data_IF_887149802073
#
_entry.id   IF_887149802073
#
_cell.length_a   1.000
_cell.length_b   1.000
_cell.length_c   1.000
_cell.angle_alpha   90.00
_cell.angle_beta   90.00
_cell.angle_gamma   90.00
#
_symmetry.space_group_name_H-M   'P 1'
#
loop_
_entity.id
_entity.type
_entity.pdbx_description
1 polymer ?
#
# COMPACT_ATOMS: atom_id res chain seq x y z
N UNK A 1 67.01 -40.12 97.36
CA UNK A 1 67.59 -39.17 97.70
C UNK A 1 67.57 -38.26 96.28
N UNK A 2 65.99 -37.46 96.66
CA UNK A 2 65.91 -36.01 97.19
C UNK A 2 66.56 -34.82 95.77
N UNK A 3 65.40 -34.00 95.55
CA UNK A 3 64.10 -33.43 96.20
C UNK A 3 63.45 -32.52 95.33
N UNK A 4 61.98 -32.64 95.62
CA UNK A 4 60.93 -31.74 95.33
C UNK A 4 61.48 -30.38 94.45
N UNK A 5 60.63 -30.41 93.35
CA UNK A 5 59.19 -29.47 92.97
C UNK A 5 59.36 -27.96 93.34
N UNK A 6 58.76 -27.13 92.40
CA UNK A 6 58.15 -25.71 92.41
C UNK A 6 58.11 -25.03 91.30
N UNK A 7 56.88 -24.33 90.72
CA UNK A 7 56.75 -23.69 89.97
C UNK A 7 55.85 -24.66 88.06
N UNK A 8 54.63 -24.37 88.83
CA UNK A 8 53.44 -25.29 87.60
C UNK A 8 51.89 -24.36 88.01
N UNK A 9 51.16 -22.72 87.79
CA UNK A 9 50.12 -23.15 88.25
C UNK A 9 49.86 -21.52 87.69
N UNK A 10 51.09 -20.96 87.18
CA UNK A 10 50.57 -19.19 86.27
C UNK A 10 50.25 -19.20 84.99
N UNK A 11 50.76 -20.31 84.64
CA UNK A 11 51.20 -20.37 82.94
C UNK A 11 49.68 -20.29 82.12
N UNK A 12 48.39 -20.96 83.00
CA UNK A 12 47.20 -21.26 82.31
C UNK A 12 46.20 -20.08 82.45
N UNK A 13 46.31 -19.19 83.50
CA UNK A 13 45.37 -18.06 83.67
C UNK A 13 45.34 -17.11 83.07
N UNK A 14 46.88 -16.71 82.07
CA UNK A 14 46.98 -15.54 81.11
C UNK A 14 46.38 -15.91 79.51
N UNK A 15 46.61 -17.24 79.53
CA UNK A 15 45.85 -17.47 77.73
C UNK A 15 44.54 -16.99 77.82
N UNK A 16 43.93 -17.26 79.05
CA UNK A 16 42.15 -17.34 79.01
C UNK A 16 41.56 -16.04 79.34
N UNK A 17 42.46 -15.19 79.39
CA UNK A 17 41.90 -13.61 79.68
C UNK A 17 42.83 -13.03 78.71
N UNK A 18 43.56 -13.08 77.48
CA UNK A 18 44.02 -12.70 76.46
C UNK A 18 42.98 -12.70 75.69
N UNK A 19 42.50 -14.38 75.28
CA UNK A 19 41.58 -14.39 74.22
C UNK A 19 39.92 -13.01 74.15
N UNK A 20 39.90 -13.24 75.61
CA UNK A 20 38.56 -13.03 75.91
C UNK A 20 38.33 -11.29 75.90
N UNK A 21 39.70 -10.98 76.22
CA UNK A 21 39.58 -9.61 75.39
C UNK A 21 39.77 -9.04 73.84
N UNK A 22 40.13 -10.15 73.04
CA UNK A 22 40.12 -9.39 71.91
C UNK A 22 39.11 -10.07 71.39
N UNK A 23 38.21 -10.73 71.54
CA UNK A 23 36.62 -11.21 71.12
C UNK A 23 35.98 -10.17 71.47
N UNK A 24 36.17 -9.59 72.71
CA UNK A 24 35.71 -8.20 73.14
C UNK A 24 35.75 -6.65 72.26
N UNK A 25 36.79 -6.88 71.67
CA UNK A 25 36.72 -5.79 71.41
C UNK A 25 36.53 -5.56 69.70
N UNK A 26 36.65 -6.92 69.10
CA UNK A 26 36.40 -7.63 67.84
C UNK A 26 34.68 -7.48 67.66
N UNK A 27 34.01 -7.79 68.43
CA UNK A 27 32.59 -7.43 69.00
C UNK A 27 32.51 -6.11 68.90
N UNK A 28 33.17 -5.34 69.40
CA UNK A 28 32.59 -3.26 70.23
C UNK A 28 33.16 -3.05 68.23
N UNK A 29 34.00 -3.57 67.92
CA UNK A 29 34.16 -3.09 66.28
C UNK A 29 33.61 -3.09 64.98
N UNK A 30 32.90 -4.23 65.77
CA UNK A 30 31.90 -4.71 64.42
C UNK A 30 30.87 -4.08 64.61
N UNK A 31 30.52 -3.68 65.92
CA UNK A 31 28.50 -3.23 66.30
C UNK A 31 29.36 -1.71 65.80
N UNK A 32 30.13 -1.05 66.19
CA UNK A 32 30.37 0.62 65.81
C UNK A 32 31.05 0.64 64.16
N UNK A 33 31.38 -0.31 63.38
CA UNK A 33 31.44 -0.42 61.71
C UNK A 33 29.90 -0.36 61.69
N UNK A 34 28.94 -1.63 61.85
CA UNK A 34 27.83 -1.56 61.65
C UNK A 34 26.75 -0.77 61.41
N UNK A 35 26.81 0.12 62.68
CA UNK A 35 26.14 1.37 62.99
C UNK A 35 26.45 2.28 62.51
N UNK A 36 27.49 2.86 62.32
CA UNK A 36 28.28 4.00 61.60
C UNK A 36 27.63 3.70 59.92
N UNK A 37 28.30 2.51 59.44
CA UNK A 37 27.88 2.51 57.84
C UNK A 37 26.22 2.09 57.76
N UNK A 38 25.13 2.06 58.50
CA UNK A 38 24.12 2.12 58.36
C UNK A 38 23.39 3.53 58.53
N UNK A 39 24.34 4.54 59.19
CA UNK A 39 23.45 5.69 58.59
C UNK A 39 24.12 6.51 57.80
N UNK A 40 25.46 6.23 57.56
CA UNK A 40 26.17 6.73 56.19
C UNK A 40 25.18 5.70 54.93
N UNK A 41 25.10 4.51 55.19
CA UNK A 41 24.35 3.96 54.14
C UNK A 41 23.19 4.45 54.00
N UNK A 42 21.79 4.68 54.96
CA UNK A 42 20.78 5.57 54.91
C UNK A 42 20.58 6.68 54.23
N UNK A 43 21.81 7.67 54.03
CA UNK A 43 22.08 8.61 53.68
C UNK A 43 22.24 8.89 51.97
N UNK A 44 23.34 7.94 51.69
CA UNK A 44 23.63 7.21 50.57
C UNK A 44 22.42 6.74 49.73
N UNK A 45 21.76 5.99 50.78
CA UNK A 45 20.29 5.51 49.64
C UNK A 45 19.08 6.55 49.82
N UNK A 46 19.01 7.57 50.56
CA UNK A 46 18.39 8.57 50.61
C UNK A 46 18.41 9.66 49.51
N UNK A 47 19.66 10.30 49.31
CA UNK A 47 20.22 10.64 48.45
C UNK A 47 19.86 9.80 47.18
N UNK A 48 20.25 8.36 46.88
CA UNK A 48 19.73 7.65 45.74
C UNK A 48 18.61 7.41 45.27
N UNK A 49 17.66 7.87 46.52
CA UNK A 49 16.45 7.92 46.07
C UNK A 49 15.51 8.92 45.35
N UNK A 50 16.29 10.26 46.21
CA UNK A 50 16.23 11.70 45.83
C UNK A 50 16.40 11.81 44.61
N UNK A 51 17.68 11.40 43.90
CA UNK A 51 18.33 11.58 42.50
C UNK A 51 17.62 10.71 41.76
N UNK A 52 16.79 9.64 42.21
CA UNK A 52 16.13 8.71 41.22
C UNK A 52 14.31 9.33 40.90
N UNK A 53 14.08 10.05 41.33
CA UNK A 53 12.96 10.97 41.12
C UNK A 53 13.02 12.24 40.65
N UNK A 54 14.19 12.84 40.01
CA UNK A 54 14.59 13.14 38.95
C UNK A 54 15.07 12.54 37.52
N UNK A 55 14.47 11.61 37.42
CA UNK A 55 14.35 11.16 36.36
C UNK A 55 12.99 11.71 35.88
N UNK A 56 13.46 13.27 35.14
CA UNK A 56 12.24 14.00 34.36
C UNK A 56 11.83 13.14 33.35
N UNK A 57 10.60 12.38 33.09
CA UNK A 57 10.63 12.10 31.81
C UNK A 57 11.12 13.32 30.62
N UNK A 58 12.29 13.02 29.86
CA UNK A 58 12.26 13.91 28.69
C UNK A 58 11.45 13.23 27.89
N UNK A 59 10.22 13.99 27.96
CA UNK A 59 8.75 13.97 27.10
C UNK A 59 9.78 14.38 25.40
N UNK A 60 10.44 13.75 24.85
CA UNK A 60 11.03 13.93 23.45
C UNK A 60 9.85 14.84 22.73
N UNK A 61 10.54 16.20 22.64
CA UNK A 61 10.31 17.35 22.64
C UNK A 61 10.67 17.04 20.57
N UNK A 62 9.40 16.13 19.91
CA UNK A 62 9.73 16.38 18.16
C UNK A 62 9.83 17.85 17.63
N UNK A 63 10.58 18.16 17.15
CA UNK A 63 10.39 19.83 16.88
C UNK A 63 9.28 19.95 15.83
N UNK A 64 8.30 20.96 15.92
CA UNK A 64 7.42 21.03 14.94
C UNK A 64 5.94 20.27 14.67
N UNK A 65 6.08 19.14 15.98
CA UNK A 65 4.88 18.79 15.79
C UNK A 65 3.40 19.20 15.98
N UNK A 66 3.32 20.01 17.14
CA UNK A 66 2.35 21.04 16.93
C UNK A 66 1.93 21.96 15.80
N UNK A 67 2.93 22.32 15.09
CA UNK A 67 2.22 22.50 13.33
C UNK A 67 1.88 21.74 12.56
N UNK A 68 1.42 20.66 12.65
CA UNK A 68 0.83 19.64 11.99
C UNK A 68 -0.49 19.71 12.39
N UNK A 69 -1.16 20.17 10.86
CA UNK A 69 -2.60 20.66 11.03
C UNK A 69 -3.68 19.95 10.13
N UNK A 70 -4.55 19.38 10.79
CA UNK A 70 -5.46 18.39 10.35
C UNK A 70 -6.48 19.19 9.22
N UNK A 71 -6.41 20.72 9.58
CA UNK A 71 -7.18 21.37 8.62
C UNK A 71 -6.45 21.51 7.38
N UNK A 72 -5.19 21.88 7.46
CA UNK A 72 -4.59 21.96 6.17
C UNK A 72 -4.49 20.91 5.02
N UNK A 73 -4.22 19.61 5.60
CA UNK A 73 -4.40 18.04 5.19
C UNK A 73 -5.55 18.09 4.95
N UNK A 74 -6.73 18.48 5.39
CA UNK A 74 -8.13 18.25 4.66
C UNK A 74 -8.04 19.43 3.90
N UNK A 75 -8.27 20.17 3.56
CA UNK A 75 -8.38 21.56 2.47
C UNK A 75 -7.35 20.66 1.11
N UNK A 76 -5.79 20.38 1.55
CA UNK A 76 -5.23 19.02 0.33
C UNK A 76 -6.22 18.33 -0.11
N UNK A 77 -6.84 17.67 0.92
CA UNK A 77 -7.80 16.52 0.28
C UNK A 77 -8.86 16.66 -0.32
N UNK A 78 -9.79 17.72 0.12
CA UNK A 78 -10.69 18.23 -1.04
C UNK A 78 -10.31 18.90 -2.21
N UNK A 79 -9.12 19.57 -2.02
CA UNK A 79 -8.79 19.88 -3.55
C UNK A 79 -8.34 18.71 -4.55
N UNK A 80 -7.76 17.71 -3.97
CA UNK A 80 -6.72 16.74 -4.85
C UNK A 80 -8.36 15.76 -5.21
N UNK A 81 -9.04 15.43 -4.22
CA UNK A 81 -11.09 14.52 -4.73
C UNK A 81 -11.72 15.93 -5.10
N UNK A 82 -11.64 17.15 -5.32
CA UNK A 82 -12.76 17.46 -6.39
C UNK A 82 -13.21 17.16 -7.59
N UNK A 83 -14.21 17.21 -7.69
CA UNK A 83 -15.16 17.10 -8.92
C UNK A 83 -14.13 17.65 -10.50
N UNK A 84 -13.57 19.01 -9.83
CA UNK A 84 -12.73 19.24 -11.09
C UNK A 84 -11.41 18.44 -11.55
N UNK A 85 -10.97 17.88 -10.36
CA UNK A 85 -9.35 17.08 -10.88
C UNK A 85 -9.78 15.43 -11.60
N UNK A 86 -11.36 15.49 -11.97
CA UNK A 86 -11.90 13.98 -12.29
C UNK A 86 -10.80 12.95 -11.78
N UNK A 87 -10.80 12.63 -10.58
CA UNK A 87 -9.76 11.41 -10.04
C UNK A 87 -8.50 10.95 -10.60
N UNK A 88 -7.92 12.24 -11.18
CA UNK A 88 -6.50 12.98 -11.03
C UNK A 88 -5.58 11.30 -11.83
N UNK A 89 -5.89 10.79 -12.90
CA UNK A 89 -5.96 9.83 -13.93
C UNK A 89 -3.97 10.19 -14.43
N UNK A 90 -2.72 9.25 -13.88
CA UNK A 90 -2.04 10.01 -14.93
C UNK A 90 -2.01 10.03 -16.48
N UNK A 91 -1.59 11.41 -17.11
CA UNK A 91 -1.35 12.34 -18.18
C UNK A 91 -2.89 12.87 -18.44
N UNK A 92 -3.74 12.67 -17.46
CA UNK A 92 -5.24 13.22 -17.69
C UNK A 92 -4.95 15.19 -17.10
N UNK A 93 -6.17 15.81 -17.80
CA UNK A 93 -6.06 17.27 -17.48
C UNK A 93 -5.94 17.35 -15.93
N UNK A 94 -6.83 16.39 -15.16
CA UNK A 94 -6.62 17.16 -13.37
C UNK A 94 -5.81 16.33 -13.23
N UNK A 95 -4.54 15.38 -13.27
CA UNK A 95 -3.26 15.13 -13.32
C UNK A 95 -2.80 15.88 -13.37
N UNK A 96 -2.75 16.62 -14.00
CA UNK A 96 -1.85 17.56 -14.46
C UNK A 96 -1.80 19.15 -13.87
N UNK A 97 -3.15 19.51 -13.67
CA UNK A 97 -3.58 20.26 -12.40
C UNK A 97 -3.16 20.12 -11.12
N UNK A 98 -2.91 18.79 -10.34
CA UNK A 98 -2.93 18.44 -9.27
C UNK A 98 -1.54 18.47 -9.04
N UNK A 99 -0.67 17.63 -9.96
CA UNK A 99 0.74 18.67 -10.10
C UNK A 99 1.24 19.59 -10.08
N UNK A 100 1.06 20.45 -10.62
CA UNK A 100 0.69 22.11 -10.47
C UNK A 100 0.47 22.63 -9.58
N UNK A 101 -0.50 22.64 -9.12
CA UNK A 101 -0.82 22.64 -7.29
C UNK A 101 0.26 22.02 -6.55
N UNK A 102 0.81 20.61 -6.63
CA UNK A 102 1.52 20.64 -5.13
C UNK A 102 3.19 20.71 -5.72
N UNK A 103 3.64 21.15 -6.98
CA UNK A 103 4.81 21.91 -7.56
C UNK A 103 4.78 23.48 -6.74
N UNK A 104 3.53 23.80 -7.27
CA UNK A 104 3.32 25.34 -6.18
C UNK A 104 3.41 25.72 -4.99
N UNK A 105 2.74 24.25 -4.30
CA UNK A 105 3.15 24.26 -3.18
C UNK A 105 4.64 23.92 -2.19
N UNK A 106 5.16 23.48 -2.88
CA UNK A 106 6.70 23.19 -2.62
C UNK A 106 7.80 24.48 -3.01
N UNK A 107 7.00 25.12 -3.82
CA UNK A 107 7.97 25.85 -4.25
C UNK A 107 7.50 27.24 -3.20
N UNK A 108 6.84 27.29 -3.01
CA UNK A 108 5.85 28.62 -1.50
C UNK A 108 6.39 28.10 -0.62
N UNK A 109 7.07 26.93 0.12
CA UNK A 109 7.69 26.33 1.32
C UNK A 109 9.01 26.42 0.89
N UNK A 110 10.03 26.83 0.09
CA UNK A 110 10.98 27.14 -0.54
C UNK A 110 11.68 25.59 -0.46
N UNK A 111 11.25 24.32 -0.71
CA UNK A 111 11.88 23.28 -1.49
C UNK A 111 12.72 23.71 -2.98
N UNK A 112 13.99 23.12 -2.85
CA UNK A 112 14.77 23.17 -4.05
C UNK A 112 14.26 21.83 -5.40
N UNK A 113 14.24 22.18 -6.45
CA UNK A 113 13.59 21.84 -7.17
C UNK A 113 14.78 19.97 -7.37
N UNK A 114 14.05 18.96 -7.40
CA UNK A 114 15.03 17.52 -7.04
C UNK A 114 15.35 16.98 -8.34
N UNK A 115 15.25 17.31 -9.94
CA UNK A 115 15.55 16.82 -10.65
C UNK A 115 16.40 17.97 -11.83
N UNK A 116 17.30 18.48 -11.55
CA UNK A 116 18.13 19.45 -12.17
C UNK A 116 17.29 20.66 -11.21
N UNK A 117 17.24 21.72 -12.66
CA UNK A 117 16.21 22.62 -12.55
C UNK A 117 14.74 22.61 -12.06
N UNK A 118 14.17 21.12 -12.25
CA UNK A 118 12.62 20.93 -12.44
C UNK A 118 12.18 20.27 -11.01
N UNK A 119 11.16 20.32 -10.69
CA UNK A 119 10.36 19.99 -9.75
C UNK A 119 9.49 18.35 -10.28
N UNK A 120 9.57 18.21 -11.56
CA UNK A 120 8.74 17.39 -12.50
C UNK A 120 10.19 16.39 -12.74
N UNK A 121 9.27 14.94 -12.62
CA UNK A 121 10.63 14.47 -13.94
C UNK A 121 9.66 13.07 -14.92
N UNK A 122 9.29 13.26 -15.71
CA UNK A 122 8.89 13.26 -16.86
C UNK A 122 9.21 11.77 -17.17
N UNK A 123 7.85 11.28 -17.59
CA UNK A 123 7.97 9.92 -18.24
C UNK A 123 6.58 9.52 -18.80
N UNK A 124 6.46 8.41 -19.81
CA UNK A 124 5.16 8.26 -20.67
C UNK A 124 4.56 6.99 -19.69
N UNK A 125 3.48 6.69 -19.98
CA UNK A 125 2.31 5.48 -19.59
C UNK A 125 0.88 5.38 -20.72
N UNK A 126 0.64 4.41 -20.61
CA UNK A 126 -0.66 3.92 -20.73
C UNK A 126 -1.59 5.14 -20.39
N UNK A 127 -2.23 5.64 -21.15
CA UNK A 127 -3.75 6.39 -21.30
C UNK A 127 -4.90 5.60 -21.87
N UNK A 128 -6.46 5.63 -20.99
CA UNK A 128 -7.40 5.38 -21.51
C UNK A 128 -8.43 6.19 -21.23
N UNK A 129 -9.13 7.00 -22.00
CA UNK A 129 -10.10 7.82 -21.82
C UNK A 129 -11.52 7.10 -21.74
N UNK A 130 -12.40 6.84 -20.73
CA UNK A 130 -13.74 6.23 -21.23
C UNK A 130 -14.55 7.18 -21.17
N UNK A 131 -14.91 7.53 -22.70
CA UNK A 131 -16.01 8.70 -23.11
C UNK A 131 -17.24 8.34 -22.98
N UNK A 132 -17.78 7.38 -22.86
CA UNK A 132 -19.26 6.57 -23.05
C UNK A 132 -19.41 5.17 -22.54
N UNK A 133 -20.02 4.69 -21.72
CA UNK A 133 -20.31 3.39 -21.47
C UNK A 133 -22.08 3.15 -21.02
N UNK A 134 -22.62 1.86 -21.73
CA UNK A 134 -23.59 0.84 -21.30
C UNK A 134 -23.35 -0.37 -21.55
N UNK A 135 -24.86 -1.06 -20.55
CA UNK A 135 -24.97 -2.09 -20.46
C UNK A 135 -25.78 -2.60 -20.10
N UNK A 136 -26.89 -3.33 -21.28
CA UNK A 136 -28.13 -3.38 -21.21
C UNK A 136 -27.94 -5.51 -21.20
N UNK A 137 -28.93 -6.35 -20.23
CA UNK A 137 -29.21 -7.28 -20.52
C UNK A 137 -30.47 -7.49 -20.69
N UNK A 138 -30.86 -8.42 -21.80
CA UNK A 138 -32.30 -8.83 -22.35
C UNK A 138 -32.71 -9.61 -21.59
N UNK A 139 -33.98 -10.08 -21.19
CA UNK A 139 -34.50 -11.39 -21.20
C UNK A 139 -35.10 -12.45 -21.97
N UNK A 140 -35.68 -13.62 -21.87
CA UNK A 140 -36.12 -14.23 -22.59
C UNK A 140 -37.29 -14.09 -23.60
N UNK A 141 -37.58 -13.08 -23.19
CA UNK A 141 -38.77 -12.22 -23.84
C UNK A 141 -37.93 -10.94 -25.00
N UNK A 142 -37.13 -10.65 -24.78
CA UNK A 142 -35.83 -9.92 -25.39
C UNK A 142 -36.49 -8.48 -25.10
N UNK A 143 -36.81 -8.23 -23.74
CA UNK A 143 -37.12 -7.30 -22.85
C UNK A 143 -35.68 -6.61 -22.31
N UNK A 144 -35.41 -5.30 -22.73
CA UNK A 144 -34.45 -4.39 -22.05
C UNK A 144 -34.15 -4.73 -20.64
N UNK A 145 -33.30 -4.62 -19.76
CA UNK A 145 -33.09 -4.05 -18.40
C UNK A 145 -31.48 -3.34 -18.86
N UNK A 146 -31.77 -2.06 -18.50
CA UNK A 146 -30.75 -0.81 -18.73
C UNK A 146 -30.18 -0.87 -16.83
N UNK A 147 -28.67 -1.45 -16.64
CA UNK A 147 -27.69 -0.72 -15.87
C UNK A 147 -26.99 0.15 -15.54
N UNK A 148 -26.89 0.95 -14.23
CA UNK A 148 -25.98 1.77 -14.07
C UNK A 148 -25.02 1.87 -13.70
N UNK A 149 -24.27 3.16 -14.58
CA UNK A 149 -22.84 3.08 -14.58
C UNK A 149 -22.52 3.67 -13.14
N UNK A 150 -21.64 3.12 -12.33
CA UNK A 150 -20.73 3.45 -11.12
C UNK A 150 -22.07 2.80 -10.01
N UNK A 151 -22.68 2.03 -10.36
CA UNK A 151 -23.78 1.28 -9.35
C UNK A 151 -23.44 0.07 -9.33
N UNK A 152 -24.31 -0.81 -10.76
CA UNK A 152 -24.19 -1.61 -11.15
C UNK A 152 -22.74 -2.46 -11.64
N UNK A 153 -22.60 -1.65 -12.54
CA UNK A 153 -21.34 -1.51 -13.50
C UNK A 153 -20.43 -0.53 -13.16
N UNK A 154 -19.05 -1.39 -13.90
CA UNK A 154 -18.19 0.08 -14.07
C UNK A 154 -17.66 -0.53 -15.14
N UNK A 155 -16.38 0.39 -15.74
CA UNK A 155 -15.81 -0.02 -17.23
C UNK A 155 -14.26 -0.31 -16.26
N UNK A 156 -12.88 -1.56 -16.27
CA UNK A 156 -12.22 -1.37 -16.59
C UNK A 156 -10.68 -0.22 -17.33
N UNK A 157 -10.03 0.25 -16.93
CA UNK A 157 -9.43 1.41 -17.29
C UNK A 157 -8.96 0.77 -18.02
N UNK A 158 -8.21 -0.36 -18.71
CA UNK A 158 -7.52 -0.92 -19.54
C UNK A 158 -8.98 -1.42 -21.05
N UNK A 159 -9.83 -1.06 -20.66
CA UNK A 159 -11.36 -1.76 -21.44
C UNK A 159 -10.69 -0.79 -22.93
N UNK A 160 -10.82 -1.94 -24.39
CA UNK A 160 -11.20 -1.28 -25.98
C UNK A 160 -12.82 -1.05 -26.15
N UNK A 161 -12.71 0.12 -26.81
CA UNK A 161 -13.94 0.45 -27.40
C UNK A 161 -14.66 -1.08 -27.68
N UNK A 162 -15.80 -0.64 -28.39
CA UNK A 162 -17.00 -1.39 -28.75
C UNK A 162 -17.99 -1.11 -28.84
N UNK A 163 -18.93 -1.98 -29.64
CA UNK A 163 -20.45 -1.89 -29.01
C UNK A 163 -20.68 -3.80 -29.68
N UNK A 164 -21.49 -4.24 -28.48
CA UNK A 164 -21.63 -5.99 -28.60
C UNK A 164 -22.92 -6.21 -28.03
N UNK A 165 -23.80 -6.87 -28.80
CA UNK A 165 -24.54 -7.64 -28.58
C UNK A 165 -25.02 -8.84 -28.73
N UNK A 166 -24.26 -9.87 -27.78
CA UNK A 166 -24.62 -11.10 -27.65
C UNK A 166 -24.68 -12.44 -26.70
N UNK A 167 -25.01 -13.50 -27.35
CA UNK A 167 -24.65 -14.85 -25.52
C UNK A 167 -23.73 -14.08 -24.92
N UNK A 168 -24.19 -14.20 -23.34
CA UNK A 168 -23.20 -14.06 -22.35
C UNK A 168 -22.33 -15.25 -22.28
N UNK A 169 -21.38 -16.20 -21.73
CA UNK A 169 -21.00 -17.35 -21.56
C UNK A 169 -20.43 -17.33 -20.33
N UNK A 170 -20.74 -18.18 -19.20
CA UNK A 170 -19.57 -17.87 -18.36
C UNK A 170 -18.67 -19.26 -18.63
N UNK A 171 -17.72 -18.70 -18.15
CA UNK A 171 -16.43 -19.24 -17.99
C UNK A 171 -14.82 -19.31 -16.54
N UNK A 172 -16.13 -19.60 -15.70
CA UNK A 172 -15.27 -20.11 -14.67
C UNK A 172 -14.46 -18.48 -14.00
N UNK A 173 -12.71 -19.14 -14.34
CA UNK A 173 -12.00 -18.22 -13.80
C UNK A 173 -10.81 -17.64 -14.73
N UNK A 174 -11.58 -17.97 -15.89
CA UNK A 174 -11.29 -17.22 -17.60
C UNK A 174 -9.34 -18.17 -17.73
N UNK A 175 -9.00 -18.96 -17.39
CA UNK A 175 -7.80 -19.94 -17.40
C UNK A 175 -7.62 -20.99 -18.18
N UNK A 176 -6.17 -21.11 -18.72
CA UNK A 176 -5.93 -22.01 -19.54
C UNK A 176 -4.84 -22.62 -19.10
N UNK A 177 -4.42 -23.29 -17.89
CA UNK A 177 -3.22 -23.54 -17.57
C UNK A 177 -3.12 -25.17 -17.39
N UNK A 178 -2.24 -25.76 -18.05
CA UNK A 178 -1.72 -26.77 -17.24
C UNK A 178 -3.29 -27.84 -17.77
N UNK A 179 -3.32 -28.26 -17.34
CA UNK A 179 -4.75 -29.47 -17.40
C UNK A 179 -6.35 -28.56 -17.33
N UNK A 180 -5.70 -27.34 -16.66
CA UNK A 180 -7.38 -26.53 -16.22
C UNK A 180 -7.58 -25.88 -17.65
N UNK A 181 -8.77 -25.84 -18.31
CA UNK A 181 -9.07 -24.98 -19.28
C UNK A 181 -10.91 -24.57 -19.09
N UNK A 182 -10.59 -22.93 -18.93
CA UNK A 182 -12.50 -22.91 -18.57
C UNK A 182 -12.52 -22.73 -20.36
N UNK A 183 -12.37 -22.94 -20.76
CA UNK A 183 -12.41 -22.35 -23.03
C UNK A 183 -12.31 -23.80 -23.08
N UNK A 184 -12.21 -24.66 -22.41
CA UNK A 184 -12.68 -26.27 -22.52
C UNK A 184 -14.25 -27.12 -23.78
N UNK A 185 -14.38 -27.28 -24.40
CA UNK A 185 -15.47 -27.42 -24.71
C UNK A 185 -16.97 -26.51 -24.85
N UNK A 186 -16.44 -25.33 -24.89
CA UNK A 186 -17.10 -23.84 -24.48
C UNK A 186 -16.84 -23.03 -25.74
N UNK A 187 -18.18 -23.27 -26.73
CA UNK A 187 -17.73 -22.33 -27.63
C UNK A 187 -17.91 -20.56 -27.26
N UNK A 188 -16.75 -19.99 -27.11
CA UNK A 188 -16.93 -18.37 -26.89
C UNK A 188 -16.79 -17.36 -28.09
N UNK A 189 -16.95 -18.24 -29.55
CA UNK A 189 -16.32 -17.13 -30.40
C UNK A 189 -17.25 -16.24 -30.74
N UNK A 190 -17.43 -15.09 -31.05
CA UNK A 190 -18.38 -13.12 -30.73
C UNK A 190 -19.59 -13.49 -29.84
N UNK A 191 -19.02 -13.94 -28.88
CA UNK A 191 -19.49 -13.87 -27.52
C UNK A 191 -19.09 -13.05 -26.33
N UNK A 192 -20.22 -12.41 -25.30
CA UNK A 192 -19.53 -11.81 -24.10
C UNK A 192 -18.96 -13.11 -22.97
N UNK A 193 -17.70 -12.84 -22.89
CA UNK A 193 -17.47 -13.82 -21.61
C UNK A 193 -17.24 -13.46 -20.30
N UNK A 194 -18.41 -14.13 -19.49
CA UNK A 194 -18.14 -13.50 -18.05
C UNK A 194 -17.56 -14.44 -17.18
N UNK A 195 -16.39 -14.10 -16.55
CA UNK A 195 -15.28 -14.80 -15.46
C UNK A 195 -15.35 -14.01 -14.24
N UNK A 196 -14.63 -14.52 -13.48
CA UNK A 196 -13.96 -14.17 -11.65
C UNK A 196 -12.82 -13.43 -11.88
N UNK A 197 -13.26 -12.55 -11.48
CA UNK A 197 -11.94 -11.17 -11.60
C UNK A 197 -10.60 -11.53 -10.93
N UNK A 198 -10.85 -12.16 -9.82
CA UNK A 198 -10.01 -12.74 -8.73
C UNK A 198 -9.23 -13.95 -9.23
N UNK A 199 -8.03 -14.58 -8.95
CA UNK A 199 -7.53 -15.54 -9.11
C UNK A 199 -7.64 -16.88 -8.42
N UNK A 200 -8.10 -18.12 -9.19
CA UNK A 200 -8.52 -19.69 -7.89
C UNK A 200 -7.10 -20.01 -6.65
N UNK A 201 -7.54 -20.02 -6.18
CA UNK A 201 -6.22 -20.26 -5.28
C UNK A 201 -5.81 -21.82 -5.64
N UNK A 202 -6.12 -22.58 -6.24
CA UNK A 202 -5.79 -23.85 -6.51
C UNK A 202 -4.63 -23.92 -7.82
N UNK A 203 -5.03 -22.70 -8.32
CA UNK A 203 -4.19 -22.84 -10.07
C UNK A 203 -2.60 -21.77 -9.55
N UNK A 204 -1.94 -22.75 -8.90
CA UNK A 204 -0.47 -22.15 -8.81
C UNK A 204 0.34 -22.08 -9.72
N UNK A 205 0.51 -20.98 -9.74
CA UNK A 205 1.40 -19.85 -11.05
C UNK A 205 2.86 -19.84 -10.61
N UNK A 206 3.72 -20.71 -11.69
CA UNK A 206 5.24 -20.73 -11.13
C UNK A 206 5.87 -19.47 -11.36
N UNK A 207 5.70 -18.40 -11.85
CA UNK A 207 6.23 -16.98 -12.14
C UNK A 207 5.15 -16.44 -10.54
N UNK A 208 5.93 -15.44 -10.35
CA UNK A 208 5.81 -14.61 -9.41
C UNK A 208 4.84 -13.38 -9.95
N UNK A 209 3.71 -13.50 -9.93
CA UNK A 209 2.52 -11.85 -10.79
C UNK A 209 1.17 -13.39 -11.22
N UNK A 210 1.29 -14.48 -10.95
CA UNK A 210 0.03 -15.06 -11.24
C UNK A 210 -0.76 -14.39 -12.91
N UNK A 211 -1.12 -14.88 -13.35
CA UNK A 211 -1.99 -14.13 -15.02
C UNK A 211 -3.01 -13.13 -14.71
N UNK A 212 -2.16 -11.93 -14.82
CA UNK A 212 -2.58 -10.73 -14.87
C UNK A 212 -4.34 -10.79 -15.43
N UNK A 213 -5.09 -9.63 -14.81
CA UNK A 213 -6.15 -9.72 -15.56
C UNK A 213 -6.47 -9.48 -16.72
N UNK A 214 -5.17 -8.77 -17.31
CA UNK A 214 -5.04 -8.28 -18.79
C UNK A 214 -4.96 -9.47 -19.66
N UNK A 215 -3.81 -10.73 -18.98
CA UNK A 215 -3.18 -11.52 -19.55
C UNK A 215 -4.91 -12.61 -20.06
N UNK A 216 -5.59 -12.41 -18.75
CA UNK A 216 -7.03 -13.43 -19.38
C UNK A 216 -8.15 -13.01 -19.73
N UNK A 217 -8.14 -11.55 -20.11
CA UNK A 217 -8.30 -11.26 -21.29
C UNK A 217 -8.02 -11.09 -22.52
N UNK A 218 -6.57 -11.48 -22.32
CA UNK A 218 -5.80 -11.90 -24.36
C UNK A 218 -6.56 -13.12 -24.59
N UNK A 219 -6.69 -14.04 -23.56
CA UNK A 219 -6.76 -15.60 -23.56
C UNK A 219 -8.54 -15.82 -24.10
N UNK A 220 -9.25 -14.89 -23.74
CA UNK A 220 -10.65 -14.77 -23.87
C UNK A 220 -10.91 -14.18 -25.50
N UNK A 221 -9.71 -13.30 -25.78
CA UNK A 221 -9.78 -13.02 -26.52
C UNK A 221 -9.60 -13.78 -28.02
N UNK A 222 -8.34 -14.46 -28.06
CA UNK A 222 -8.34 -15.60 -28.71
C UNK A 222 -8.52 -16.68 -28.98
N UNK A 223 -9.54 -17.29 -28.28
CA UNK A 223 -10.65 -18.03 -27.85
C UNK A 223 -11.72 -17.33 -28.71
N UNK A 224 -11.52 -16.19 -29.11
CA UNK A 224 -12.88 -15.23 -29.81
C UNK A 224 -13.94 -14.20 -29.32
N UNK A 225 -13.58 -14.44 -28.21
CA UNK A 225 -14.40 -13.59 -26.93
C UNK A 225 -14.39 -12.19 -27.98
N UNK A 226 -15.53 -11.43 -28.02
CA UNK A 226 -15.26 -9.93 -28.38
C UNK A 226 -15.93 -9.07 -27.22
N UNK A 227 -16.30 -9.43 -26.11
CA UNK A 227 -16.53 -8.68 -25.15
C UNK A 227 -16.47 -9.41 -23.44
N UNK A 228 -16.16 -8.64 -22.69
CA UNK A 228 -15.58 -9.04 -21.12
C UNK A 228 -16.48 -8.61 -20.13
N UNK A 229 -16.98 -9.22 -19.06
CA UNK A 229 -17.72 -9.38 -18.39
C UNK A 229 -16.83 -10.05 -16.60
N UNK A 230 -16.58 -9.41 -16.29
CA UNK A 230 -16.21 -9.24 -14.94
C UNK A 230 -17.00 -9.32 -13.67
N UNK A 231 -16.68 -10.34 -12.67
CA UNK A 231 -17.75 -10.64 -11.38
C UNK A 231 -16.45 -10.89 -10.09
N UNK A 232 -16.42 -9.84 -9.05
CA UNK A 232 -15.59 -10.29 -8.02
C UNK A 232 -16.06 -11.67 -7.13
N UNK A 233 -15.36 -12.61 -6.72
CA UNK A 233 -15.36 -13.60 -5.62
C UNK A 233 -16.45 -13.99 -5.04
N UNK A 234 -17.55 -14.11 -5.07
CA UNK A 234 -18.74 -14.06 -4.10
C UNK A 234 -18.54 -14.94 -2.60
N UNK A 235 -17.51 -15.66 -2.68
CA UNK A 235 -17.22 -16.19 -1.56
C UNK A 235 -15.91 -15.53 -0.36
N UNK A 236 -15.19 -14.76 -1.13
CA UNK A 236 -14.36 -14.02 -0.19
C UNK A 236 -14.98 -13.44 0.66
N UNK A 237 -14.78 -13.12 1.85
CA UNK A 237 -15.16 -12.39 3.30
C UNK A 237 -15.52 -10.93 2.82
N UNK A 238 -15.20 -10.65 2.03
CA UNK A 238 -15.39 -8.69 1.77
C UNK A 238 -15.30 -8.90 0.58
N UNK A 239 -16.54 -9.64 -0.66
CA UNK A 239 -15.84 -9.47 -2.17
C UNK A 239 -16.52 -8.32 -2.40
N UNK A 240 -15.87 -7.66 -3.56
CA UNK A 240 -15.18 -6.61 -4.37
C UNK A 240 -16.39 -5.96 -4.67
N UNK A 241 -16.83 -4.71 -4.73
CA UNK A 241 -17.83 -3.68 -5.69
C UNK A 241 -17.18 -3.79 -6.23
N UNK A 242 -17.83 -3.57 -7.91
CA UNK A 242 -17.70 -2.72 -9.13
C UNK A 242 -16.59 -1.25 -8.70
N UNK A 243 -15.15 -1.63 -9.54
CA UNK A 243 -14.17 -0.11 -9.02
C UNK A 243 -13.78 -0.45 -10.38
N UNK A 244 -13.06 1.09 -10.97
CA UNK A 244 -12.99 1.76 -11.99
C UNK A 244 -11.64 1.38 -12.40
N UNK A 245 -11.00 0.60 -11.33
CA UNK A 245 -9.25 0.25 -11.02
C UNK A 245 -8.25 0.40 -12.49
N UNK A 246 -7.17 1.04 -12.92
CA UNK A 246 -6.58 0.85 -13.99
C UNK A 246 -5.63 -0.68 -13.71
N UNK A 247 -5.66 -1.24 -12.88
CA UNK A 247 -4.55 -2.34 -12.69
C UNK A 247 -5.16 -3.15 -13.65
N UNK A 248 -3.88 -3.79 -14.30
CA UNK A 248 -4.31 -4.67 -15.12
C UNK A 248 -3.13 -5.64 -15.74
N UNK A 249 -2.59 -5.60 -15.33
CA UNK A 249 -0.56 -6.16 -15.30
C UNK A 249 -0.38 -6.07 -16.53
N UNK A 250 1.01 -7.16 -16.92
CA UNK A 250 1.67 -7.06 -18.06
C UNK A 250 0.86 -7.51 -19.68
N UNK A 251 0.72 -7.46 -20.69
CA UNK A 251 0.03 -7.81 -22.02
C UNK A 251 0.00 -7.09 -22.73
N UNK A 252 -0.69 -7.46 -23.98
CA UNK A 252 -1.52 -6.05 -25.21
C UNK A 252 -2.41 -5.83 -24.95
N UNK A 253 -2.93 -4.68 -25.50
CA UNK A 253 -3.84 -3.93 -25.24
C UNK A 253 -4.94 -4.48 -26.43
N UNK A 254 -6.33 -4.62 -25.63
CA UNK A 254 -7.56 -5.09 -26.78
C UNK A 254 -8.56 -4.02 -27.02
N UNK A 255 -8.33 -3.41 -28.53
CA UNK A 255 -8.56 -2.10 -28.69
C UNK A 255 -10.22 -2.11 -29.18
N UNK A 256 -10.55 -3.56 -29.22
CA UNK A 256 -11.96 -3.85 -30.06
C UNK A 256 -12.56 -4.34 -28.57
N UNK A 257 -11.89 -5.11 -27.32
CA UNK A 257 -12.89 -5.15 -26.60
C UNK A 257 -13.43 -4.90 -25.54
N UNK A 258 -14.65 -4.55 -25.29
CA UNK A 258 -15.06 -3.81 -24.08
C UNK A 258 -14.90 -4.71 -22.94
N UNK A 259 -14.63 -4.37 -21.72
CA UNK A 259 -14.49 -5.19 -20.51
C UNK A 259 -15.14 -4.28 -19.69
N UNK A 260 -15.97 -4.65 -18.94
CA UNK A 260 -16.65 -4.42 -17.67
C UNK A 260 -16.66 -5.14 -16.53
N UNK A 261 -17.01 -4.69 -15.31
CA UNK A 261 -16.80 -5.27 -13.95
C UNK A 261 -18.28 -5.08 -13.21
N UNK A 262 -19.27 -5.87 -13.42
CA UNK A 262 -20.93 -5.78 -12.71
C UNK A 262 -20.76 -6.35 -11.10
N UNK A 263 -21.62 -5.88 -10.65
CA UNK A 263 -21.78 -6.62 -9.33
C UNK A 263 -22.09 -8.02 -9.35
N UNK A 264 -22.71 -8.56 -7.98
CA UNK A 264 -23.08 -9.79 -7.62
C UNK A 264 -24.42 -9.92 -8.08
N UNK A 265 -24.90 -8.98 -7.73
CA UNK A 265 -26.48 -9.32 -8.30
C UNK A 265 -26.79 -9.08 -9.87
N UNK A 266 -26.34 -8.77 -10.22
CA UNK A 266 -26.27 -8.50 -12.02
C UNK A 266 -25.93 -9.71 -12.42
N UNK A 267 -24.35 -10.42 -11.78
CA UNK A 267 -24.27 -11.48 -12.65
C UNK A 267 -25.28 -13.11 -12.09
N UNK A 268 -26.15 -13.00 -10.84
CA UNK A 268 -27.15 -13.66 -10.32
C UNK A 268 -28.34 -13.60 -11.28
N UNK A 269 -28.63 -12.25 -11.91
CA UNK A 269 -29.76 -11.83 -12.55
C UNK A 269 -29.02 -12.72 -14.15
N UNK A 270 -28.10 -12.51 -14.54
CA UNK A 270 -27.96 -12.98 -15.94
C UNK A 270 -27.80 -14.63 -15.54
N UNK A 271 -27.65 -15.38 -14.62
CA UNK A 271 -27.41 -16.67 -14.33
C UNK A 271 -29.05 -17.08 -14.02
N UNK A 272 -29.81 -16.57 -14.07
CA UNK A 272 -31.18 -16.92 -13.51
C UNK A 272 -32.08 -17.89 -14.10
N UNK A 273 -31.68 -17.88 -15.21
CA UNK A 273 -32.52 -19.06 -16.17
C UNK A 273 -31.74 -20.61 -15.94
N UNK A 274 -30.40 -20.07 -15.63
CA UNK A 274 -30.01 -21.55 -15.85
C UNK A 274 -30.27 -22.58 -14.01
N UNK A 275 -30.64 -21.31 -13.33
CA UNK A 275 -31.38 -21.47 -11.83
C UNK A 275 -30.06 -21.50 -10.94
N UNK A 276 -28.31 -20.98 -11.11
CA UNK A 276 -27.55 -20.91 -10.74
C UNK A 276 -27.48 -20.03 -10.01
N UNK A 277 -26.51 -19.87 -9.14
CA UNK A 277 -26.32 -18.63 -8.17
C UNK A 277 -24.64 -18.46 -8.21
N UNK A 278 -24.18 -17.36 -8.64
CA UNK A 278 -22.68 -17.07 -8.49
C UNK A 278 -21.71 -17.58 -7.46
N UNK A 279 -22.34 -17.78 -6.11
CA UNK A 279 -21.13 -17.72 -5.11
C UNK A 279 -21.72 -19.64 -5.05
N UNK A 280 -22.72 -20.61 -6.07
CA UNK A 280 -22.96 -21.96 -6.02
C UNK A 280 -21.85 -22.05 -7.18
N UNK A 281 -21.77 -21.20 -8.04
CA UNK A 281 -20.84 -21.86 -8.85
C UNK A 281 -18.78 -21.53 -8.74
N UNK A 282 -18.63 -20.72 -7.72
CA UNK A 282 -17.70 -20.46 -7.37
C UNK A 282 -17.10 -21.92 -6.50
N UNK A 283 -18.13 -22.33 -5.32
CA UNK A 283 -18.24 -23.39 -4.64
C UNK A 283 -18.20 -24.61 -5.11
N UNK A 284 -18.79 -24.77 -6.80
CA UNK A 284 -18.59 -26.05 -7.35
C UNK A 284 -16.86 -26.06 -8.04
N UNK A 285 -16.47 -25.02 -8.58
CA UNK A 285 -15.35 -24.99 -9.44
C UNK A 285 -13.98 -24.87 -8.19
N UNK A 286 -14.14 -24.30 -6.85
CA UNK A 286 -13.18 -24.31 -6.07
C UNK A 286 -13.22 -25.34 -5.21
N UNK A 287 -14.09 -26.33 -4.91
CA UNK A 287 -14.12 -27.94 -4.68
C UNK A 287 -13.62 -29.02 -5.41
N UNK A 288 -13.87 -28.99 -6.69
CA UNK A 288 -14.25 -30.05 -7.55
C UNK A 288 -12.37 -29.24 -8.39
N UNK A 289 -11.98 -28.46 -8.05
CA UNK A 289 -10.77 -28.08 -9.02
C UNK A 289 -10.66 -28.07 -10.23
N UNK A 290 -11.84 -28.05 -11.03
CA UNK A 290 -12.21 -28.62 -12.35
C UNK A 290 -12.99 -27.01 -13.33
N UNK A 291 -12.81 -27.20 -14.36
CA UNK A 291 -13.46 -26.06 -14.74
C UNK A 291 -15.18 -26.04 -15.17
N UNK A 292 -16.01 -24.98 -15.12
CA UNK A 292 -17.69 -25.26 -15.01
C UNK A 292 -17.98 -24.04 -15.69
N UNK A 293 -17.93 -24.19 -17.02
CA UNK A 293 -18.24 -23.00 -18.31
C UNK A 293 -19.52 -23.54 -19.12
N UNK A 294 -20.00 -22.82 -18.79
CA UNK A 294 -21.40 -22.97 -19.65
C UNK A 294 -21.93 -21.30 -20.31
N UNK A 295 -22.86 -21.77 -21.30
CA UNK A 295 -23.42 -21.07 -22.32
C UNK A 295 -24.79 -20.47 -21.14
N UNK A 296 -24.97 -19.19 -21.24
CA UNK A 296 -25.77 -18.82 -20.44
C UNK A 296 -27.45 -18.87 -20.96
N UNK A 297 -27.72 -18.77 -22.47
CA UNK A 297 -28.52 -18.38 -22.94
C UNK A 297 -29.22 -17.39 -23.11
N UNK A 298 -28.71 -16.04 -22.18
CA UNK A 298 -28.75 -14.98 -21.93
C UNK A 298 -28.24 -13.88 -22.53
N UNK A 299 -28.77 -13.20 -23.34
CA UNK A 299 -28.05 -11.81 -24.81
C UNK A 299 -28.39 -10.94 -23.59
N UNK A 300 -26.91 -10.14 -23.72
CA UNK A 300 -26.63 -8.79 -23.08
C UNK A 300 -25.80 -7.99 -24.24
N UNK A 301 -26.14 -6.53 -24.29
CA UNK A 301 -25.24 -5.56 -24.73
C UNK A 301 -24.16 -4.39 -24.15
N UNK A 302 -22.82 -4.46 -24.38
CA UNK A 302 -22.14 -3.70 -24.02
C UNK A 302 -21.56 -2.79 -24.94
N UNK A 303 -21.85 -1.23 -24.66
CA UNK A 303 -21.48 -0.38 -25.69
C UNK A 303 -20.25 0.54 -24.53
N UNK A 304 -19.00 0.61 -25.21
CA UNK A 304 -18.13 1.33 -24.73
C UNK A 304 -17.11 2.00 -25.60
N UNK A 305 -16.87 3.55 -25.62
CA UNK A 305 -16.16 4.37 -26.11
C UNK A 305 -15.01 4.66 -25.25
N UNK A 306 -13.74 4.77 -25.92
CA UNK A 306 -12.29 4.82 -25.25
C UNK A 306 -11.25 5.28 -26.30
N UNK A 307 -10.77 6.05 -25.45
CA UNK A 307 -9.33 6.72 -26.58
C UNK A 307 -8.10 6.17 -25.66
N UNK A 308 -7.47 5.05 -26.47
CA UNK A 308 -6.52 4.87 -25.88
C UNK A 308 -5.26 5.50 -26.33
N UNK A 309 -3.71 6.37 -25.57
CA UNK A 309 -2.95 6.37 -26.17
C UNK A 309 -2.21 5.86 -25.49
N UNK A 310 -0.97 4.80 -26.31
CA UNK A 310 -0.11 4.18 -25.48
C UNK A 310 1.05 4.77 -24.89
N UNK A 311 1.43 5.93 -25.16
CA UNK A 311 2.33 6.91 -24.72
C UNK A 311 2.19 8.22 -24.47
N UNK A 312 0.88 8.34 -23.35
CA UNK A 312 0.62 9.37 -22.75
C UNK A 312 1.99 10.27 -21.80
N UNK A 313 2.12 11.33 -21.85
CA UNK A 313 3.35 11.86 -21.07
C UNK A 313 2.52 12.08 -19.51
N UNK A 314 3.36 11.78 -18.70
CA UNK A 314 2.98 12.06 -17.51
C UNK A 314 4.13 12.39 -16.37
N UNK A 315 3.75 12.55 -15.21
CA UNK A 315 5.58 13.30 -14.23
C UNK A 315 5.07 13.15 -12.44
N UNK A 316 6.51 12.17 -11.75
CA UNK A 316 6.37 12.61 -10.54
C UNK A 316 6.60 14.14 -10.12
N UNK A 317 6.68 14.23 -9.05
CA UNK A 317 6.60 15.57 -8.54
C UNK A 317 7.95 15.59 -7.26
N UNK A 318 8.86 15.74 -7.27
CA UNK A 318 9.64 15.92 -6.00
C UNK A 318 10.49 17.32 -5.35
N UNK A 319 10.37 17.71 -4.51
CA UNK A 319 11.23 18.40 -3.86
C UNK A 319 11.88 18.26 -2.55
N UNK A 320 13.53 19.07 -2.30
CA UNK A 320 14.68 18.16 -1.49
C UNK A 320 14.80 19.93 -0.51
N UNK A 321 14.48 19.41 0.54
CA UNK A 321 15.13 20.19 1.83
C UNK A 321 16.63 19.57 2.52
N UNK A 322 17.43 20.48 1.85
CA UNK A 322 18.48 20.16 2.26
C UNK A 322 19.03 20.32 3.79
N UNK A 323 20.16 19.09 3.76
CA UNK A 323 20.76 18.96 4.94
C UNK A 323 21.48 20.13 5.36
N UNK A 324 22.13 20.22 6.94
CA UNK A 324 22.84 21.27 7.41
C UNK A 324 24.76 20.59 7.82
N UNK A 325 24.78 19.46 7.64
CA UNK A 325 25.80 18.98 7.50
C UNK A 325 26.59 18.69 6.44
N UNK A 326 27.92 19.00 6.51
CA UNK A 326 28.55 18.80 4.91
C UNK A 326 28.93 17.48 4.62
N UNK A 327 28.95 16.53 5.68
CA UNK A 327 29.42 15.35 5.31
C UNK A 327 27.98 14.30 4.79
N UNK A 328 26.95 14.79 5.53
CA UNK A 328 25.85 13.59 5.57
C UNK A 328 24.41 14.36 4.80
N UNK A 329 24.58 15.61 4.16
CA UNK A 329 23.47 16.15 3.31
C UNK A 329 23.50 16.06 2.07
N UNK A 330 24.44 15.10 1.34
CA UNK A 330 24.49 14.26 0.45
C UNK A 330 24.02 12.82 0.46
N UNK A 331 23.46 12.48 1.88
CA UNK A 331 22.62 11.48 2.29
C UNK A 331 21.24 11.75 2.13
N UNK A 332 20.33 11.09 1.71
CA UNK A 332 18.81 10.99 1.24
C UNK A 332 17.55 10.63 2.08
N UNK A 333 17.19 10.85 2.80
CA UNK A 333 15.54 10.27 3.29
C UNK A 333 14.65 10.17 1.98
N UNK A 334 13.94 9.68 1.52
CA UNK A 334 12.82 9.68 0.87
C UNK A 334 11.34 9.33 1.47
N UNK A 335 10.30 10.67 1.44
CA UNK A 335 9.22 10.57 1.62
C UNK A 335 8.60 10.66 0.97
N UNK A 336 7.68 9.52 0.30
CA UNK A 336 6.44 9.83 -0.59
C UNK A 336 5.13 9.18 -0.37
N UNK A 337 4.28 9.41 -1.28
CA UNK A 337 2.89 9.39 -1.93
C UNK A 337 2.84 9.17 -3.13
N UNK A 338 1.41 8.29 -3.83
CA UNK A 338 0.99 8.64 -4.83
C UNK A 338 -0.15 9.86 -4.85
N UNK A 339 0.68 10.78 -6.28
CA UNK A 339 -0.60 11.68 -6.58
C UNK A 339 -1.94 11.21 -7.59
N UNK A 340 -1.62 10.24 -8.28
CA UNK A 340 -2.61 9.52 -9.38
C UNK A 340 -3.70 8.95 -8.32
N UNK A 341 -4.73 8.96 -9.59
CA UNK A 341 -5.98 7.78 -9.01
C UNK A 341 -6.55 7.21 -9.84
N UNK A 342 -8.06 6.91 -10.41
CA UNK A 342 -8.78 5.95 -11.34
C UNK A 342 -9.16 6.86 -12.10
N UNK A 343 -9.40 8.14 -11.97
CA UNK A 343 -9.70 9.01 -13.11
C UNK A 343 -11.17 8.89 -12.83
N UNK A 344 -12.03 9.23 -14.04
CA UNK A 344 -13.52 9.40 -14.45
C UNK A 344 -13.75 8.43 -15.62
N UNK A 345 -15.44 8.08 -15.61
CA UNK A 345 -15.93 7.10 -17.00
C UNK A 345 -17.58 7.97 -17.03
N UNK A 346 -17.10 8.04 -18.93
CA UNK A 346 -18.35 8.41 -19.47
C UNK A 346 -18.40 9.79 -19.14
N UNK A 347 -18.16 10.67 -18.46
CA UNK A 347 -18.87 11.96 -17.69
C UNK A 347 -19.39 11.61 -16.81
N UNK A 348 -19.73 10.88 -16.30
CA UNK A 348 -21.34 10.57 -15.07
C UNK A 348 -20.63 10.40 -13.64
N UNK A 349 -19.40 9.66 -13.76
CA UNK A 349 -18.76 8.78 -12.60
C UNK A 349 -17.57 9.51 -12.91
N UNK A 350 -16.50 9.94 -11.17
CA UNK A 350 -15.21 9.74 -11.14
C UNK A 350 -14.98 9.08 -9.54
N UNK A 351 -13.93 8.32 -9.42
CA UNK A 351 -13.19 7.81 -8.37
C UNK A 351 -12.05 9.46 -7.80
N UNK A 352 -12.94 9.73 -6.32
CA UNK A 352 -12.27 10.65 -6.16
C UNK A 352 -10.89 10.63 -5.63
N UNK A 353 -10.61 9.44 -4.81
CA UNK A 353 -9.39 9.11 -4.32
C UNK A 353 -8.96 9.77 -2.98
N UNK A 354 -10.15 10.09 -2.16
CA UNK A 354 -9.70 11.01 -1.28
C UNK A 354 -9.10 10.19 0.12
N UNK A 355 -9.08 8.84 0.35
CA UNK A 355 -8.56 8.27 1.34
C UNK A 355 -6.89 7.61 0.54
N UNK A 356 -7.15 6.95 -0.82
CA UNK A 356 -6.28 6.73 -2.09
C UNK A 356 -6.24 7.44 -3.12
N UNK A 357 -5.34 8.32 -3.30
CA UNK A 357 -4.01 8.62 -1.60
C UNK A 357 -4.17 9.88 -1.60
N UNK A 358 -5.09 11.22 -1.94
CA UNK A 358 -5.10 12.45 -1.75
C UNK A 358 -4.64 12.49 0.08
N UNK A 359 -4.83 11.81 0.95
CA UNK A 359 -4.79 11.61 2.08
C UNK A 359 -2.99 11.60 2.34
N UNK A 360 -2.49 10.57 1.82
CA UNK A 360 -0.84 10.44 1.98
C UNK A 360 -0.07 11.49 1.04
N UNK A 361 -0.71 11.87 0.36
CA UNK A 361 -0.36 13.33 -0.58
C UNK A 361 -0.34 14.22 0.13
N UNK A 362 -1.53 14.53 0.79
CA UNK A 362 -1.96 15.07 1.65
C UNK A 362 -0.66 15.37 3.17
N UNK A 363 -0.47 14.48 3.46
CA UNK A 363 0.35 14.12 4.73
C UNK A 363 2.18 14.46 4.54
N UNK A 364 2.32 14.41 3.20
CA UNK A 364 3.36 14.34 2.52
C UNK A 364 3.65 16.27 2.48
N UNK A 365 2.98 16.57 2.31
CA UNK A 365 3.01 17.96 2.04
C UNK A 365 2.69 18.82 3.38
N UNK A 366 2.37 18.59 4.12
CA UNK A 366 1.77 19.12 5.46
C UNK A 366 3.59 18.71 6.25
N UNK A 367 3.73 17.70 6.55
CA UNK A 367 5.52 17.16 6.87
C UNK A 367 6.41 18.20 6.23
N UNK A 368 6.24 18.29 4.82
CA UNK A 368 7.02 19.81 4.07
C UNK A 368 7.46 20.63 4.58
N UNK A 369 6.09 21.14 4.77
CA UNK A 369 5.57 22.61 5.45
C UNK A 369 6.20 22.86 6.45
N UNK A 370 5.60 21.71 7.42
CA UNK A 370 6.46 22.03 8.94
C UNK A 370 7.70 21.69 8.65
N UNK A 371 8.72 21.16 7.98
CA UNK A 371 10.06 21.26 8.42
C UNK A 371 10.51 21.85 7.81
N UNK A 372 9.80 23.56 6.76
CA UNK A 372 10.21 24.51 5.88
C UNK A 372 9.89 25.68 6.85
N UNK A 373 8.73 25.53 7.50
CA UNK A 373 8.29 26.93 8.22
C UNK A 373 8.81 26.81 9.54
N UNK A 374 9.25 26.22 9.84
CA UNK A 374 9.89 25.76 11.29
C UNK A 374 11.22 25.17 11.37
N UNK A 375 11.72 25.47 10.31
CA UNK A 375 13.11 25.70 10.00
C UNK A 375 14.18 24.61 10.49
N UNK A 376 13.83 22.93 10.69
CA UNK A 376 14.13 21.78 11.07
C UNK A 376 15.11 21.52 10.86
N UNK A 377 16.24 21.53 11.55
CA UNK A 377 17.47 21.43 10.93
C UNK A 377 17.94 19.55 11.13
N UNK A 378 17.98 19.66 9.75
CA UNK A 378 18.64 17.57 9.88
C UNK A 378 20.30 17.96 9.32
N UNK A 379 20.77 16.80 9.42
CA UNK A 379 21.48 16.32 9.22
C UNK A 379 22.01 15.85 7.64
N UNK A 380 20.47 15.37 7.24
CA UNK A 380 20.66 14.81 6.05
C UNK A 380 19.52 15.10 5.34
N UNK A 381 20.00 15.41 4.00
CA UNK A 381 18.54 16.23 3.28
C UNK A 381 17.17 14.98 3.14
N UNK A 382 16.06 15.59 2.85
CA UNK A 382 14.86 15.27 2.55
C UNK A 382 14.50 15.65 1.27
N UNK A 383 13.98 14.44 0.50
CA UNK A 383 13.70 14.75 -0.74
C UNK A 383 11.85 14.03 -0.30
N UNK A 384 11.15 14.92 -0.83
CA UNK A 384 9.43 14.90 -0.54
C UNK A 384 9.20 14.55 -1.94
N UNK A 385 8.65 13.47 -2.42
CA UNK A 385 8.16 12.65 -3.59
C UNK A 385 6.55 12.27 -3.84
N UNK A 386 5.87 12.88 -4.75
CA UNK A 386 4.43 12.42 -5.17
C UNK A 386 4.78 11.84 -6.61
N UNK A 387 4.83 10.42 -6.57
CA UNK A 387 4.61 9.63 -7.82
C UNK A 387 3.31 9.46 -8.22
N UNK A 388 3.54 9.45 -10.09
CA UNK A 388 2.31 9.30 -10.53
C UNK A 388 2.59 7.88 -11.05
N UNK A 389 1.40 7.36 -11.52
CA UNK A 389 0.61 5.78 -12.10
C UNK A 389 0.78 4.92 -11.60
N UNK A 390 0.59 4.82 -9.88
CA UNK A 390 0.81 4.12 -8.45
C UNK A 390 -0.55 2.64 -9.59
N UNK A 391 -1.24 3.61 -9.33
CA UNK A 391 -2.54 2.62 -9.64
C UNK A 391 -2.60 1.81 -10.69
N UNK A 392 -1.85 1.90 -11.71
CA UNK A 392 -1.11 0.99 -13.14
C UNK A 392 0.18 0.25 -12.88
N UNK A 393 0.17 -0.39 -11.16
CA UNK A 393 1.61 -0.46 -10.81
C UNK A 393 3.01 0.15 -10.83
N UNK A 394 2.69 0.71 -10.02
CA UNK A 394 4.03 1.60 -9.28
C UNK A 394 5.12 2.22 -10.35
N UNK A 395 4.38 2.62 -11.26
CA UNK A 395 4.90 3.09 -12.34
C UNK A 395 6.17 4.61 -12.15
N UNK A 396 5.59 5.76 -11.65
CA UNK A 396 6.07 6.40 -11.35
C UNK A 396 7.46 6.14 -10.32
N UNK A 397 7.35 5.13 -9.09
CA UNK A 397 8.52 4.84 -8.17
C UNK A 397 9.20 4.04 -9.03
N UNK A 398 8.75 3.17 -10.07
CA UNK A 398 10.22 2.20 -10.84
C UNK A 398 10.52 3.77 -11.76
N UNK A 399 10.16 4.33 -12.09
CA UNK A 399 11.09 5.66 -13.01
C UNK A 399 11.68 5.97 -11.92
N UNK A 400 11.27 6.80 -11.09
CA UNK A 400 12.06 6.99 -9.75
C UNK A 400 13.92 6.78 -9.34
N UNK A 401 13.21 5.42 -9.62
CA UNK A 401 14.26 4.74 -8.92
C UNK A 401 15.58 4.13 -10.60
N UNK A 402 14.78 3.89 -11.53
CA UNK A 402 15.32 3.91 -12.29
C UNK A 402 16.15 5.35 -12.97
N UNK A 403 16.06 5.89 -13.18
CA UNK A 403 15.98 7.61 -13.04
C UNK A 403 16.10 8.53 -12.13
N UNK A 404 17.03 7.93 -11.17
CA UNK A 404 16.75 8.76 -9.73
C UNK A 404 17.96 10.17 -9.92
N UNK A 405 16.80 11.00 -9.06
CA UNK A 405 17.63 12.65 -9.28
C UNK A 405 18.75 13.01 -9.06
N UNK A 406 19.56 12.22 -8.21
CA UNK A 406 20.66 11.73 -7.42
C UNK A 406 21.44 10.46 -7.77
N UNK A 407 22.39 10.20 -8.10
CA UNK A 407 23.04 9.08 -8.39
C UNK A 407 22.92 8.19 -6.99
N UNK A 408 22.48 6.75 -7.33
CA UNK A 408 21.71 6.13 -6.15
C UNK A 408 23.82 5.02 -5.42
N UNK A 409 24.03 4.96 -4.55
CA UNK A 409 25.12 4.38 -4.10
C UNK A 409 24.67 2.72 -4.65
N UNK A 410 25.93 2.19 -5.63
CA UNK A 410 25.34 0.83 -5.54
C UNK A 410 25.02 -0.14 -4.33
N UNK A 411 24.33 -0.65 -4.45
CA UNK A 411 23.87 -1.70 -3.35
C UNK A 411 25.61 -2.85 -3.14
N UNK A 412 26.14 -2.20 -1.73
CA UNK A 412 27.07 -3.56 -1.96
C UNK A 412 26.64 -4.32 -2.38
N UNK A 413 27.14 -5.42 -3.22
CA UNK A 413 27.22 -6.70 -3.86
C UNK A 413 26.86 -7.09 -2.56
N UNK A 414 25.54 -8.46 -2.91
CA UNK A 414 25.28 -9.19 -1.55
C UNK A 414 26.37 -10.37 -1.49
N UNK A 415 27.31 -10.09 0.07
CA UNK A 415 27.96 -10.93 -0.26
C UNK A 415 28.08 -12.32 -0.18
N UNK A 416 28.19 -12.91 -1.23
CA UNK A 416 28.25 -14.10 -1.99
C UNK A 416 28.30 -15.36 -0.91
N UNK A 417 27.62 -15.93 -0.95
CA UNK A 417 27.73 -17.06 0.31
C UNK A 417 29.27 -17.67 0.80
#
# INVERSE_FOLDING_TARGET
>A
MGSLVSISQNSRKLVVYKSRILNYFKNIYILYYTKYNRVIMKKILFLILFTTHLSVAQTVTIPGIESISSTNMLKTVEFLASEKLQGRLSGSPGYYEAAEYMKNEFQKIGLKPAFGNDYYQYFYTEYNEITSAGFTVFDNSGNPRIYELGKDFVCRGFTGSGEIKSEVVFCGYGEALGDYNDYQNTDVRNKIVMFFKQDASFLKQESFGGATLRHRVNLAVKNGAKGIILVSKPNDRNPQKPIGSVMDGDGEFQPNCPVIHIDLQTADEILKEKKYKIKNLQSVIDSTEHPFSFNTGVTAEIEIKAQYEKERKTMNIAGIYEGTDDSLKNEYIVIGAHLDHVGGQAGKIYFPGANDNASGSAGVLEIAKTFAEKGIKTKRSIIFVLFSNEESGLQGAKQFINNPPLPLTPDPQPLIP
#
